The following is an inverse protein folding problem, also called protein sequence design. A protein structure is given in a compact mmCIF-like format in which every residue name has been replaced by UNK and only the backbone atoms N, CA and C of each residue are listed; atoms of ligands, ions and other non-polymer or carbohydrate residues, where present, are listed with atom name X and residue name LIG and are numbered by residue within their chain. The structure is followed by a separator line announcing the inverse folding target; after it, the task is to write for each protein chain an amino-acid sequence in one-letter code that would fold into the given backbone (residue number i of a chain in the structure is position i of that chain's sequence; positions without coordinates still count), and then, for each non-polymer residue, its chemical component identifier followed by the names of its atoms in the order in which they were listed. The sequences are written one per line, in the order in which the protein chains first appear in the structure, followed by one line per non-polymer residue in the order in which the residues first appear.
data_IF_326570609372
#
_entry.id   IF_326570609372
#
_cell.length_a   1.000
_cell.length_b   1.000
_cell.length_c   1.000
_cell.angle_alpha   90.00
_cell.angle_beta   90.00
_cell.angle_gamma   90.00
#
_symmetry.space_group_name_H-M   'P 1'
#
loop_
_entity.id
_entity.type
_entity.pdbx_description
1 polymer ?
#
# COMPACT_ATOMS: atom_id res chain seq x y z
N UNK A 1 32.07 2.45 -22.92
CA UNK A 1 30.58 2.68 -22.56
C UNK A 1 31.23 2.57 -20.72
N UNK A 2 31.29 3.78 -20.61
CA UNK A 2 31.42 3.96 -19.06
C UNK A 2 30.60 3.39 -17.76
N UNK A 3 30.93 2.40 -17.29
CA UNK A 3 29.60 1.42 -16.00
C UNK A 3 29.62 2.93 -15.00
N UNK A 4 27.87 3.01 -15.95
CA UNK A 4 27.73 3.96 -14.25
C UNK A 4 27.43 3.88 -12.90
N UNK A 5 27.43 3.88 -12.14
CA UNK A 5 27.67 3.33 -10.70
C UNK A 5 26.46 3.26 -10.14
N UNK A 6 25.77 2.85 -9.34
CA UNK A 6 24.35 3.04 -9.04
C UNK A 6 24.03 3.88 -7.98
N UNK A 7 24.94 4.16 -7.45
CA UNK A 7 25.56 5.55 -6.47
C UNK A 7 25.04 7.08 -6.83
N UNK A 8 25.50 7.02 -8.57
CA UNK A 8 25.42 8.16 -9.73
C UNK A 8 23.87 7.98 -10.07
N UNK A 9 23.13 7.22 -10.22
CA UNK A 9 21.77 6.83 -10.28
C UNK A 9 21.39 7.45 -9.14
N UNK A 10 21.43 6.90 -8.02
CA UNK A 10 20.52 7.88 -6.39
C UNK A 10 20.97 8.87 -6.31
N UNK A 11 22.17 9.35 -6.73
CA UNK A 11 22.09 10.80 -6.12
C UNK A 11 21.15 11.54 -7.36
N UNK A 12 21.42 10.80 -8.88
CA UNK A 12 20.21 12.07 -9.59
C UNK A 12 18.55 12.05 -9.61
N UNK A 13 18.56 10.39 -8.98
CA UNK A 13 17.18 10.28 -8.31
C UNK A 13 16.72 11.23 -7.12
N UNK A 14 17.82 11.51 -6.15
CA UNK A 14 17.35 12.66 -5.36
C UNK A 14 17.15 13.95 -5.88
N UNK A 15 18.00 14.42 -6.78
CA UNK A 15 18.27 15.92 -7.05
C UNK A 15 17.04 16.11 -8.20
N UNK A 16 16.45 14.49 -8.48
CA UNK A 16 15.33 14.99 -9.65
C UNK A 16 13.97 15.48 -9.05
N UNK A 17 14.14 14.61 -7.65
CA UNK A 17 12.81 14.49 -6.60
C UNK A 17 11.93 13.52 -6.98
N UNK A 18 12.56 12.52 -7.76
CA UNK A 18 11.99 11.20 -7.47
C UNK A 18 11.73 10.45 -6.45
N UNK A 19 12.98 10.47 -5.48
CA UNK A 19 13.24 9.86 -4.38
C UNK A 19 13.50 11.12 -3.33
N UNK A 20 12.37 10.64 -2.67
CA UNK A 20 11.88 12.08 -1.55
C UNK A 20 11.63 11.38 -0.27
N UNK A 21 11.96 11.72 1.17
CA UNK A 21 11.44 11.70 2.46
C UNK A 21 10.11 11.95 2.76
N UNK A 22 9.06 10.91 2.46
CA UNK A 22 7.81 10.81 3.21
C UNK A 22 7.63 10.99 4.22
N UNK A 23 6.27 12.02 5.06
CA UNK A 23 5.80 12.48 6.39
C UNK A 23 5.35 11.28 6.57
N UNK A 24 5.89 10.64 7.90
CA UNK A 24 5.85 9.68 8.90
C UNK A 24 3.47 9.90 9.29
N UNK A 25 3.15 9.95 8.83
CA UNK A 25 1.49 9.39 8.66
C UNK A 25 1.08 8.19 9.67
N UNK A 26 0.14 8.28 10.25
CA UNK A 26 -0.07 7.06 11.12
C UNK A 26 -1.37 6.72 10.03
N UNK A 27 -1.49 5.38 9.98
CA UNK A 27 -2.73 4.93 8.82
C UNK A 27 -4.24 4.96 10.03
N UNK A 28 -3.87 5.32 11.26
CA UNK A 28 -5.15 5.61 12.32
C UNK A 28 -5.81 7.10 11.84
N UNK A 29 -4.51 8.32 11.01
CA UNK A 29 -4.82 9.28 11.02
C UNK A 29 -5.80 9.34 10.03
N UNK A 30 -6.02 8.34 9.01
CA UNK A 30 -6.93 8.87 7.51
C UNK A 30 -8.26 7.87 8.10
N UNK A 31 -9.31 9.25 7.79
CA UNK A 31 -10.91 8.79 8.28
C UNK A 31 -11.37 8.50 6.76
N UNK A 32 -11.92 7.55 7.69
CA UNK A 32 -12.97 6.60 6.24
C UNK A 32 -14.26 6.11 7.05
N UNK A 33 -15.15 6.08 5.67
CA UNK A 33 -16.81 5.13 6.69
C UNK A 33 -16.08 3.92 6.59
N UNK A 34 -17.18 2.90 7.25
CA UNK A 34 -17.18 1.53 7.18
C UNK A 34 -18.72 1.24 6.51
N UNK A 35 -18.64 0.41 6.09
CA UNK A 35 -19.21 -0.31 5.37
C UNK A 35 -20.26 -0.82 5.60
N UNK A 36 -21.24 -1.06 6.54
CA UNK A 36 -22.05 -1.07 7.59
C UNK A 36 -23.55 -2.03 7.22
N UNK A 37 -23.86 -1.70 5.88
CA UNK A 37 -24.32 -2.59 5.00
C UNK A 37 -24.12 -3.92 4.10
N UNK A 38 -22.41 -3.93 4.07
CA UNK A 38 -21.98 -5.09 3.10
C UNK A 38 -22.41 -6.62 3.60
N UNK A 39 -22.62 -6.37 4.59
CA UNK A 39 -23.17 -8.09 5.05
C UNK A 39 -24.67 -8.33 4.15
N UNK A 40 -25.62 -7.07 4.28
CA UNK A 40 -26.82 -7.12 3.52
C UNK A 40 -26.74 -7.54 2.18
N UNK A 41 -25.94 -6.71 1.70
CA UNK A 41 -25.21 -6.54 0.11
C UNK A 41 -25.20 -8.07 -0.93
N UNK A 42 -24.83 -8.37 0.44
CA UNK A 42 -23.54 -9.77 -0.14
C UNK A 42 -25.02 -10.88 -0.25
N UNK A 43 -25.58 -10.99 0.76
CA UNK A 43 -26.86 -11.45 1.08
C UNK A 43 -28.37 -11.35 -0.46
N UNK A 44 -28.10 -10.50 -1.10
CA UNK A 44 -28.70 -10.15 -1.63
C UNK A 44 -27.92 -10.30 -3.47
N UNK A 45 -26.72 -11.09 -3.29
CA UNK A 45 -25.90 -11.41 -4.46
C UNK A 45 -25.58 -10.15 -5.18
N UNK A 46 -25.58 -8.94 -4.59
CA UNK A 46 -24.95 -7.62 -5.27
C UNK A 46 -23.41 -7.48 -4.42
N UNK A 47 -22.28 -7.22 -4.96
CA UNK A 47 -21.15 -7.01 -4.29
C UNK A 47 -21.08 -5.58 -3.75
N UNK A 48 -20.78 -5.26 -2.70
CA UNK A 48 -20.44 -4.09 -1.86
C UNK A 48 -19.65 -3.53 -2.80
N UNK A 49 -19.88 -1.72 -2.62
CA UNK A 49 -18.47 -0.97 -3.09
C UNK A 49 -17.90 -1.24 -2.06
N UNK A 50 -16.35 -0.91 -2.44
CA UNK A 50 -15.61 -1.08 -1.34
C UNK A 50 -15.26 0.28 -0.57
N UNK A 51 -15.15 0.30 0.75
CA UNK A 51 -14.80 1.33 1.34
C UNK A 51 -14.06 1.92 2.11
N UNK A 52 -13.66 3.40 2.57
CA UNK A 52 -12.50 3.89 3.03
C UNK A 52 -11.51 2.78 3.63
N UNK A 53 -12.78 2.28 4.58
CA UNK A 53 -11.95 1.35 5.55
C UNK A 53 -11.55 0.20 4.68
N UNK A 54 -11.82 -0.23 3.85
CA UNK A 54 -10.98 -1.17 3.37
C UNK A 54 -9.96 -1.32 2.81
N UNK A 55 -9.76 -0.26 1.94
CA UNK A 55 -9.08 0.89 1.54
C UNK A 55 -7.75 0.71 2.72
N UNK A 56 -8.05 0.83 3.72
CA UNK A 56 -6.58 1.43 5.29
C UNK A 56 -6.43 -0.24 5.35
N UNK A 57 -7.20 -0.88 5.23
CA UNK A 57 -7.29 -2.73 5.76
C UNK A 57 -6.02 -3.29 4.75
N UNK A 58 -6.47 -3.08 3.19
CA UNK A 58 -5.52 -3.50 2.33
C UNK A 58 -3.77 -3.14 2.38
N UNK A 59 -3.94 -1.45 2.44
CA UNK A 59 -2.90 -1.12 2.88
C UNK A 59 -2.19 -1.37 3.85
N UNK A 60 -2.72 -1.80 4.93
CA UNK A 60 -1.98 -2.38 6.18
C UNK A 60 -1.38 -3.58 5.94
N UNK A 61 -2.25 -4.51 5.34
CA UNK A 61 -2.01 -5.94 4.87
C UNK A 61 -1.00 -6.28 4.04
N UNK A 62 -1.00 -5.83 3.22
CA UNK A 62 0.00 -5.83 1.80
C UNK A 62 1.08 -4.62 1.40
N UNK A 63 0.88 -3.18 2.33
CA UNK A 63 1.85 -2.26 2.08
C UNK A 63 2.73 -2.73 3.84
N UNK A 64 1.98 -2.69 4.74
CA UNK A 64 3.00 -2.48 5.99
C UNK A 64 3.18 -3.97 6.66
N UNK A 65 2.63 -4.60 6.86
CA UNK A 65 2.84 -6.06 7.66
C UNK A 65 4.04 -6.87 6.93
N UNK A 66 4.03 -6.68 5.39
CA UNK A 66 5.17 -7.17 4.70
C UNK A 66 6.25 -7.00 5.02
N UNK A 67 6.55 -5.30 5.39
CA UNK A 67 7.66 -4.93 5.52
C UNK A 67 8.37 -5.17 7.24
N UNK A 68 7.21 -5.62 7.86
CA UNK A 68 7.69 -5.42 9.23
C UNK A 68 8.39 -6.46 10.02
N UNK A 69 8.45 -8.03 9.17
CA UNK A 69 8.76 -9.48 9.23
C UNK A 69 9.42 -9.90 8.41
N UNK A 70 10.54 -10.91 7.72
CA UNK A 70 10.88 -11.47 6.66
C UNK A 70 10.13 -12.40 6.59
N UNK A 71 10.21 -13.02 8.11
CA UNK A 71 9.31 -14.34 7.76
C UNK A 71 7.68 -14.08 6.88
N UNK A 72 6.99 -13.05 7.85
CA UNK A 72 5.55 -12.57 6.93
C UNK A 72 6.26 -12.13 5.50
N UNK A 73 6.91 -11.87 5.24
CA UNK A 73 7.59 -11.29 4.15
C UNK A 73 7.14 -12.55 2.88
N UNK A 74 8.19 -13.61 3.19
CA UNK A 74 8.13 -15.04 2.73
C UNK A 74 6.83 -16.01 2.75
N UNK A 75 5.71 -15.73 3.46
CA UNK A 75 5.16 -16.79 3.74
C UNK A 75 3.67 -16.18 2.84
N UNK A 76 3.78 -14.54 3.12
CA UNK A 76 2.53 -13.48 2.39
C UNK A 76 2.86 -13.91 0.87
N UNK A 77 1.18 -13.44 0.61
CA UNK A 77 1.07 -13.42 -1.38
C UNK A 77 2.16 -12.59 -1.63
N UNK A 78 2.84 -12.65 -3.04
CA UNK A 78 3.55 -12.10 -3.63
C UNK A 78 2.96 -11.62 -4.66
N UNK A 79 2.67 -10.02 -3.90
CA UNK A 79 2.11 -8.77 -4.70
C UNK A 79 2.47 -8.10 -5.13
N UNK A 80 2.84 -7.43 -6.14
CA UNK A 80 3.77 -6.00 -6.97
C UNK A 80 3.40 -5.17 -7.06
N UNK A 81 2.06 -4.72 -6.78
CA UNK A 81 1.39 -3.61 -7.01
C UNK A 81 -0.27 -3.70 -6.49
N UNK A 82 -0.19 -2.50 -5.95
CA UNK A 82 -1.49 -2.43 -5.32
C UNK A 82 -2.35 -1.17 -6.49
N UNK A 83 -3.54 -1.23 -6.57
CA UNK A 83 -4.23 -0.25 -7.26
C UNK A 83 -5.16 0.34 -6.13
N UNK A 84 -5.14 1.52 -6.17
CA UNK A 84 -5.64 2.53 -5.22
C UNK A 84 -6.68 3.44 -5.99
N UNK A 85 -8.30 3.45 -5.95
CA UNK A 85 -9.34 3.85 -7.07
C UNK A 85 -10.05 4.77 -6.17
#
# INVERSE_FOLDING_TARGET
VLCRSVDSLFEELVVSGFLRKCETVALKDYIGDYLYLGSILNLANKLPMPSLFDIRQNVALYGVLRLGSPDIHSMAPFIRSVLLV
#
